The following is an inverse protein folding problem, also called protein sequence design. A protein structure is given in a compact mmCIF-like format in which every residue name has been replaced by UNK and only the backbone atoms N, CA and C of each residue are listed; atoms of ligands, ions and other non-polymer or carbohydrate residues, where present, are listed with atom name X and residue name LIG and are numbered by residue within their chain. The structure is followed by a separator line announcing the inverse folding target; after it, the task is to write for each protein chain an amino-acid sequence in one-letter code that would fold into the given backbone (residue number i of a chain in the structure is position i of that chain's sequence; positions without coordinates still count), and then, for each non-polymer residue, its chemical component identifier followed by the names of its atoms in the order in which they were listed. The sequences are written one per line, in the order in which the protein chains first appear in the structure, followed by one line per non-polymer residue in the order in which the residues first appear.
data_IF_250892452252
#
_entry.id   IF_250892452252
#
_cell.length_a   1.000
_cell.length_b   1.000
_cell.length_c   1.000
_cell.angle_alpha   90.00
_cell.angle_beta   90.00
_cell.angle_gamma   90.00
#
_symmetry.space_group_name_H-M   'P 1'
#
loop_
_entity.id
_entity.type
_entity.pdbx_description
1 polymer ?
#
# COMPACT_ATOMS: atom_id res chain seq x y z
N UNK A 1 -5.77 -0.90 -10.97
CA UNK A 1 -5.42 -2.30 -9.79
C UNK A 1 -5.44 -3.44 -9.57
N UNK A 2 -7.28 -3.40 -9.87
CA UNK A 2 -7.71 -4.72 -9.55
C UNK A 2 -6.95 -6.00 -10.57
N UNK A 3 -7.03 -5.51 -11.58
CA UNK A 3 -6.15 -6.45 -12.96
C UNK A 3 -4.67 -6.69 -12.78
N UNK A 4 -3.75 -5.30 -12.35
CA UNK A 4 -2.03 -5.68 -11.80
C UNK A 4 -2.02 -6.58 -10.58
N UNK A 5 -2.67 -6.65 -9.68
CA UNK A 5 -2.53 -7.60 -8.81
C UNK A 5 -2.11 -8.89 -8.98
N UNK A 6 -3.24 -9.17 -9.59
CA UNK A 6 -3.04 -10.21 -10.20
C UNK A 6 -2.15 -11.06 -11.05
N UNK A 7 -0.75 -9.49 -11.53
CA UNK A 7 0.10 -10.20 -12.64
C UNK A 7 1.75 -10.74 -11.64
N UNK A 8 2.31 -11.95 -12.92
CA UNK A 8 3.40 -12.20 -11.55
C UNK A 8 4.36 -11.06 -11.19
N UNK A 9 5.20 -11.50 -9.82
CA UNK A 9 5.82 -10.44 -9.30
C UNK A 9 5.41 -9.55 -8.45
N UNK A 10 6.17 -8.41 -7.87
CA UNK A 10 5.84 -7.31 -7.08
C UNK A 10 5.20 -6.52 -7.38
N UNK A 11 4.60 -5.84 -6.53
CA UNK A 11 3.71 -4.55 -7.53
C UNK A 11 3.90 -3.69 -6.48
N UNK A 12 4.36 -2.32 -7.24
CA UNK A 12 4.93 -1.16 -6.57
C UNK A 12 3.48 0.35 -7.02
N UNK A 13 2.99 -0.08 -5.59
CA UNK A 13 1.94 1.30 -5.88
C UNK A 13 2.22 2.76 -5.34
N UNK A 14 2.37 3.85 -6.66
CA UNK A 14 2.80 5.46 -5.63
C UNK A 14 1.38 5.70 -5.45
N UNK A 15 2.00 6.55 -4.69
CA UNK A 15 0.82 7.47 -4.19
C UNK A 15 0.05 6.95 -3.91
N UNK A 16 0.23 5.66 -2.55
CA UNK A 16 -0.70 5.03 -2.88
C UNK A 16 -1.59 5.59 -1.96
N UNK A 17 -1.93 6.23 -1.00
CA UNK A 17 -2.61 7.19 0.11
C UNK A 17 -4.01 7.33 -0.24
N UNK A 18 -3.87 8.06 -1.90
CA UNK A 18 -4.96 8.27 -2.62
C UNK A 18 -5.95 7.46 -3.19
N UNK A 19 -5.27 6.26 -2.93
CA UNK A 19 -6.49 4.91 -3.13
C UNK A 19 -6.35 3.95 -1.84
N UNK A 20 -5.67 4.55 -1.01
CA UNK A 20 -5.96 3.53 0.11
C UNK A 20 -6.66 2.48 0.41
N UNK A 21 -8.01 2.91 0.55
CA UNK A 21 -8.98 2.38 1.17
C UNK A 21 -9.62 1.18 -0.28
N UNK A 22 -9.95 1.77 -1.40
CA UNK A 22 -10.15 0.56 -2.51
C UNK A 22 -9.40 -0.18 -2.90
N UNK A 23 -7.59 0.51 -2.46
CA UNK A 23 -6.51 -0.65 -2.75
C UNK A 23 -6.74 -1.91 -1.86
N UNK A 24 -7.18 -1.20 0.34
CA UNK A 24 -7.39 -2.21 0.42
C UNK A 24 -8.53 -3.32 0.55
N UNK A 25 -9.55 -3.07 0.04
CA UNK A 25 -10.56 -3.80 -0.30
C UNK A 25 -10.12 -4.83 -1.74
N UNK A 26 -9.66 -4.12 -2.66
CA UNK A 26 -8.81 -4.88 -3.68
C UNK A 26 -8.19 -5.95 -3.64
N UNK A 27 -7.01 -5.80 -2.61
CA UNK A 27 -6.14 -6.78 -2.04
C UNK A 27 -7.05 -7.77 -0.93
N UNK A 28 -7.79 -7.31 -0.48
CA UNK A 28 -8.24 -8.53 -0.11
C UNK A 28 -9.48 -9.47 -0.49
N UNK A 29 -10.01 -8.82 -1.48
CA UNK A 29 -11.00 -9.57 -2.19
C UNK A 29 -9.83 -10.53 -3.59
N UNK A 30 -8.37 -10.55 -3.69
CA UNK A 30 -7.68 -11.05 -4.33
C UNK A 30 -6.67 -11.82 -3.71
N UNK A 31 -6.66 -11.97 -2.56
CA UNK A 31 -6.05 -12.75 -1.31
C UNK A 31 -4.40 -12.16 -1.50
N UNK A 32 -4.23 -10.64 -1.50
CA UNK A 32 -3.04 -10.34 -1.40
C UNK A 32 -3.09 -9.50 -0.43
N UNK A 33 -3.15 -8.98 0.83
CA UNK A 33 -3.50 -8.48 1.81
C UNK A 33 -2.27 -8.56 2.55
N UNK A 34 -2.37 -9.61 3.35
CA UNK A 34 -0.85 -9.65 3.73
C UNK A 34 0.10 -9.77 3.20
N UNK A 35 0.38 -9.56 2.01
CA UNK A 35 1.56 -9.42 1.18
C UNK A 35 1.41 -7.78 0.98
N UNK A 36 1.17 -7.22 1.47
CA UNK A 36 0.83 -5.29 1.30
C UNK A 36 2.09 -4.85 2.38
N UNK A 37 2.53 -4.09 1.91
CA UNK A 37 3.00 -3.43 3.25
C UNK A 37 3.12 -1.66 2.62
N UNK A 38 3.14 -0.77 3.61
CA UNK A 38 3.36 1.25 3.03
C UNK A 38 4.37 1.32 3.33
N UNK A 39 5.00 2.36 2.86
CA UNK A 39 5.83 3.63 3.48
C UNK A 39 6.00 4.81 3.30
N UNK A 40 5.57 5.64 3.78
CA UNK A 40 5.44 7.33 4.17
C UNK A 40 6.44 8.01 4.54
N UNK A 41 6.80 8.72 3.52
CA UNK A 41 8.03 9.66 3.75
C UNK A 41 9.47 8.99 3.66
N UNK A 42 9.41 8.16 2.82
CA UNK A 42 11.40 7.27 3.10
C UNK A 42 12.22 8.02 2.87
N UNK A 43 13.12 8.19 3.33
CA UNK A 43 13.98 9.25 3.69
C UNK A 43 14.15 10.26 4.07
N UNK A 44 12.57 11.03 4.44
CA UNK A 44 12.40 12.18 4.51
C UNK A 44 12.13 11.84 6.46
N UNK A 45 12.31 13.25 7.17
CA UNK A 45 11.54 13.41 8.34
C UNK A 45 10.64 13.43 8.36
N UNK A 46 9.65 12.49 8.99
CA UNK A 46 8.56 11.83 9.28
C UNK A 46 8.13 10.86 9.09
N UNK A 47 9.41 9.92 8.38
CA UNK A 47 9.03 8.53 7.72
C UNK A 47 8.23 7.54 8.36
N UNK A 48 7.69 6.87 7.89
CA UNK A 48 6.63 5.63 8.85
C UNK A 48 6.47 4.72 7.97
N UNK A 49 6.84 3.33 8.54
CA UNK A 49 6.80 2.17 7.99
C UNK A 49 5.74 1.17 8.45
N UNK A 50 5.00 1.08 7.72
CA UNK A 50 3.23 -0.02 7.97
C UNK A 50 3.76 -1.27 7.62
N UNK A 51 4.44 -2.44 8.20
CA UNK A 51 4.37 -3.73 7.82
C UNK A 51 2.53 -4.46 7.72
N UNK A 52 1.33 -3.86 8.15
CA UNK A 52 -0.01 -4.36 7.66
C UNK A 52 -0.64 -2.92 7.25
N UNK A 53 -1.60 -3.43 6.47
CA UNK A 53 -2.32 -1.86 6.45
C UNK A 53 -4.09 -1.90 6.87
N UNK A 54 -3.39 -2.83 7.81
CA UNK A 54 -4.64 -2.11 9.23
C UNK A 54 -3.68 -1.65 10.34
N UNK A 55 -2.80 -1.32 10.63
CA UNK A 55 -1.90 0.28 11.21
C UNK A 55 -1.87 1.32 10.37
N UNK A 56 -2.39 1.45 9.62
CA UNK A 56 -2.11 2.51 8.27
C UNK A 56 -3.58 3.71 8.92
N UNK A 57 -3.47 4.68 9.51
CA UNK A 57 -4.12 5.71 10.13
C UNK A 57 -4.65 6.31 8.33
N UNK A 58 -6.39 6.92 8.95
CA UNK A 58 -7.19 7.62 8.13
C UNK A 58 -6.28 8.43 6.87
N UNK A 59 -5.92 9.20 7.77
CA UNK A 59 -4.78 10.37 7.38
C UNK A 59 -3.11 10.12 7.49
N UNK A 60 -2.57 10.68 6.79
CA UNK A 60 -1.38 10.48 6.23
C UNK A 60 -0.49 11.60 5.23
N UNK A 61 0.58 10.53 4.83
CA UNK A 61 1.40 11.51 3.86
C UNK A 61 0.92 11.33 2.42
N UNK A 62 0.99 12.66 1.62
CA UNK A 62 1.17 12.34 -0.08
C UNK A 62 2.46 11.53 -0.40
N UNK A 63 3.34 11.52 0.01
CA UNK A 63 4.67 10.58 -0.79
C UNK A 63 4.38 9.25 0.58
N UNK A 64 3.85 8.48 -0.49
CA UNK A 64 3.69 7.00 0.09
C UNK A 64 3.77 5.96 -1.39
N UNK A 65 4.60 5.30 -0.48
CA UNK A 65 4.74 3.84 -1.70
C UNK A 65 3.90 2.33 -1.31
N UNK A 66 3.59 1.55 -1.57
CA UNK A 66 3.20 0.52 -1.49
C UNK A 66 3.81 -0.78 -2.29
N UNK A 67 4.22 -1.26 -1.31
CA UNK A 67 4.60 -2.77 -2.33
C UNK A 67 3.65 -3.94 -1.88
N UNK A 68 3.44 -4.61 -2.78
CA UNK A 68 2.49 -6.15 -2.61
C UNK A 68 3.75 -7.01 -3.20
N UNK A 69 3.98 -8.64 -2.30
CA UNK A 69 4.44 -9.33 -2.61
C UNK A 69 3.20 -10.12 -3.47
#
# INVERSE_FOLDING_TARGET
MRRAIGWPGTKVVMKARRSLEDTKRILREEGAFDGAELVEDCGLPGERVYRSLDDVPDRGSYFSTMVVR
#
